data_IF_543444128333
#
_entry.id   IF_543444128333
#
_cell.length_a   1.000
_cell.length_b   1.000
_cell.length_c   1.000
_cell.angle_alpha   90.00
_cell.angle_beta   90.00
_cell.angle_gamma   90.00
#
_symmetry.space_group_name_H-M   'P 1'
#
loop_
_entity.id
_entity.type
_entity.pdbx_description
1 polymer ?
#
# COMPACT_ATOMS: atom_id res chain seq x y z
N UNK A 1 40.29 -16.97 57.74
CA UNK A 1 38.66 -17.83 58.18
C UNK A 1 38.00 -18.13 56.12
N UNK A 2 37.39 -18.80 56.21
CA UNK A 2 37.10 -19.26 54.41
C UNK A 2 36.10 -18.22 53.89
N UNK A 3 36.52 -18.58 52.93
CA UNK A 3 35.58 -18.44 51.78
C UNK A 3 34.85 -17.02 51.40
N UNK A 4 34.82 -16.42 50.12
CA UNK A 4 34.19 -17.30 48.75
C UNK A 4 34.60 -16.47 47.66
N UNK A 5 35.00 -17.18 46.51
CA UNK A 5 34.90 -16.54 45.27
C UNK A 5 33.68 -16.74 44.37
N UNK A 6 33.59 -15.63 43.72
CA UNK A 6 32.48 -15.46 42.27
C UNK A 6 33.65 -14.64 41.64
N UNK A 7 33.38 -15.52 40.28
CA UNK A 7 34.20 -14.96 39.21
C UNK A 7 33.32 -14.28 38.31
N UNK A 8 33.92 -13.75 37.68
CA UNK A 8 33.55 -12.69 36.27
C UNK A 8 32.09 -12.50 35.93
N UNK A 9 31.61 -10.76 34.79
CA UNK A 9 32.03 -11.04 33.89
C UNK A 9 32.34 -9.83 33.30
N UNK A 10 32.99 -9.37 32.72
CA UNK A 10 33.35 -8.45 31.52
C UNK A 10 32.43 -7.95 30.53
N UNK A 11 31.20 -7.60 30.26
CA UNK A 11 30.80 -7.08 28.94
C UNK A 11 30.46 -5.66 28.75
N UNK A 12 31.59 -5.21 28.15
CA UNK A 12 31.52 -3.99 27.85
C UNK A 12 30.61 -3.75 26.51
N UNK A 13 29.26 -3.16 27.62
CA UNK A 13 27.80 -2.56 26.54
C UNK A 13 28.35 -1.23 25.66
N UNK A 14 28.81 -1.37 24.76
CA UNK A 14 29.13 -0.02 23.65
C UNK A 14 27.74 0.35 23.42
N UNK A 15 27.36 1.72 24.34
CA UNK A 15 26.20 2.80 24.19
C UNK A 15 26.52 3.27 22.68
N UNK A 16 25.77 2.50 21.68
CA UNK A 16 24.79 2.65 20.61
C UNK A 16 23.81 4.14 20.98
N UNK A 17 24.26 5.44 21.62
CA UNK A 17 23.09 6.13 21.68
C UNK A 17 22.36 6.57 19.57
N UNK A 18 22.23 5.23 19.33
CA UNK A 18 21.07 5.67 17.79
C UNK A 18 20.67 7.15 18.47
N UNK A 19 20.87 8.29 18.05
CA UNK A 19 20.25 9.31 17.74
C UNK A 19 18.95 8.78 16.79
N UNK A 20 18.09 8.21 17.45
CA UNK A 20 16.66 8.50 16.55
C UNK A 20 16.41 9.88 16.06
N UNK A 21 16.63 10.27 15.49
CA UNK A 21 15.44 12.12 14.82
C UNK A 21 14.16 11.97 15.68
N UNK A 22 13.73 12.68 16.09
CA UNK A 22 13.04 12.96 17.14
C UNK A 22 11.33 12.78 15.80
N UNK A 23 10.91 11.59 16.33
CA UNK A 23 9.25 11.09 16.00
C UNK A 23 8.85 12.51 15.20
N UNK A 24 8.46 12.71 14.14
CA UNK A 24 7.04 12.29 12.98
C UNK A 24 5.77 11.75 14.47
N UNK A 25 5.40 12.56 15.09
CA UNK A 25 4.32 12.31 15.89
C UNK A 25 3.06 11.69 14.69
N UNK A 26 3.56 10.52 14.36
CA UNK A 26 2.21 9.91 13.53
C UNK A 26 1.24 9.98 14.89
N UNK A 27 0.05 10.09 14.14
CA UNK A 27 -0.87 9.99 14.77
C UNK A 27 -1.16 8.62 15.35
N UNK A 28 -0.95 8.55 16.99
CA UNK A 28 -1.31 7.47 17.52
C UNK A 28 -1.26 6.27 16.95
N UNK A 29 -0.95 5.00 17.62
CA UNK A 29 -2.03 3.77 16.63
C UNK A 29 -2.93 3.72 17.17
N UNK A 30 -3.11 4.34 18.52
CA UNK A 30 -4.61 4.60 19.17
C UNK A 30 -5.63 5.06 17.93
N UNK A 31 -4.78 6.43 17.22
CA UNK A 31 -5.89 7.29 16.86
C UNK A 31 -6.18 6.70 15.46
N UNK A 32 -5.33 5.38 14.88
CA UNK A 32 -5.59 4.68 13.69
C UNK A 32 -6.26 3.53 13.75
N UNK A 33 -6.33 2.96 15.14
CA UNK A 33 -7.23 2.35 14.74
C UNK A 33 -8.69 2.19 14.93
N UNK A 34 -9.51 2.37 14.20
CA UNK A 34 -10.92 2.36 14.01
C UNK A 34 -11.53 1.18 13.40
N UNK A 35 -12.27 -0.07 14.36
CA UNK A 35 -13.07 -0.82 15.06
C UNK A 35 -13.89 -1.27 14.03
N UNK A 36 -13.86 -2.49 13.23
CA UNK A 36 -15.14 -2.74 13.28
C UNK A 36 -15.95 -3.16 14.66
N UNK A 37 -17.32 -2.30 15.50
CA UNK A 37 -17.27 -2.46 16.06
C UNK A 37 -17.35 -1.75 17.05
N UNK A 38 -17.09 -0.33 16.94
CA UNK A 38 -17.84 0.89 17.41
C UNK A 38 -18.58 1.86 16.38
N UNK A 39 -19.39 2.30 17.63
CA UNK A 39 -20.70 2.99 16.89
C UNK A 39 -20.34 4.41 15.64
N UNK A 40 -19.35 4.24 15.67
CA UNK A 40 -18.83 5.61 14.26
C UNK A 40 -17.56 5.31 13.84
N UNK A 41 -16.86 4.63 13.28
CA UNK A 41 -15.40 4.87 13.62
C UNK A 41 -15.16 5.53 11.83
N UNK A 42 -14.30 6.71 12.56
CA UNK A 42 -13.51 7.38 10.90
C UNK A 42 -12.49 6.32 10.76
N UNK A 43 -13.12 6.61 9.32
CA UNK A 43 -12.12 5.71 8.49
C UNK A 43 -10.86 6.15 7.68
N UNK A 44 -10.11 5.50 7.41
CA UNK A 44 -9.05 5.03 7.28
C UNK A 44 -8.61 6.59 6.26
N UNK A 45 -9.41 6.32 5.47
CA UNK A 45 -9.69 6.98 3.76
C UNK A 45 -9.78 8.76 4.28
N UNK A 46 -10.90 8.98 5.40
CA UNK A 46 -11.11 10.13 5.73
C UNK A 46 -9.68 10.68 7.09
N UNK A 47 -9.18 9.83 7.39
CA UNK A 47 -7.60 10.19 8.29
C UNK A 47 -6.50 10.33 7.33
N UNK A 48 -6.61 9.74 6.14
CA UNK A 48 -5.61 9.73 5.38
C UNK A 48 -5.62 11.28 4.40
N UNK A 49 -7.22 11.81 4.37
CA UNK A 49 -7.96 12.74 3.70
C UNK A 49 -7.53 14.12 4.98
N UNK A 50 -7.31 13.45 6.04
CA UNK A 50 -6.53 14.65 6.65
C UNK A 50 -5.34 14.79 7.04
N UNK A 51 -4.50 13.90 7.32
CA UNK A 51 -3.42 14.17 6.57
C UNK A 51 -2.92 15.29 5.85
N UNK A 52 -3.37 14.64 4.47
CA UNK A 52 -2.83 16.21 3.36
C UNK A 52 -3.31 17.20 3.81
N UNK A 53 -4.52 17.38 4.30
CA UNK A 53 -4.85 19.03 4.70
C UNK A 53 -3.92 19.37 5.76
N UNK A 54 -3.18 18.96 6.63
CA UNK A 54 -1.84 19.41 7.21
C UNK A 54 -0.70 20.11 6.47
N UNK A 55 -0.87 21.37 7.10
CA UNK A 55 0.73 22.13 6.49
C UNK A 55 2.05 21.25 6.74
N UNK A 56 2.60 21.17 5.27
CA UNK A 56 4.04 20.30 5.33
C UNK A 56 3.49 19.27 5.46
N UNK A 57 3.04 18.65 5.49
CA UNK A 57 2.80 16.98 4.96
C UNK A 57 2.90 16.37 3.70
N UNK A 58 2.67 17.03 2.83
CA UNK A 58 2.94 16.61 0.93
C UNK A 58 4.51 16.80 1.02
N UNK A 59 5.03 18.12 1.63
CA UNK A 59 6.58 17.94 1.43
C UNK A 59 7.71 17.06 2.16
N UNK A 60 7.03 16.74 3.69
CA UNK A 60 7.17 15.35 4.47
C UNK A 60 7.30 13.91 3.65
N UNK A 61 6.46 13.72 2.99
CA UNK A 61 5.54 12.67 1.92
C UNK A 61 6.95 12.57 1.07
N UNK A 62 6.94 13.57 0.16
CA UNK A 62 7.98 13.66 -0.39
C UNK A 62 9.23 13.44 -0.85
N UNK A 63 9.77 13.77 0.72
CA UNK A 63 11.19 13.08 1.20
C UNK A 63 11.14 12.02 1.46
N UNK A 64 9.95 11.26 2.14
CA UNK A 64 9.93 10.02 2.37
C UNK A 64 10.12 8.95 1.50
N UNK A 65 9.26 9.32 0.50
CA UNK A 65 9.03 8.33 -1.27
C UNK A 65 10.37 8.76 -1.27
N UNK A 66 11.05 9.55 -1.57
CA UNK A 66 12.38 10.13 -2.16
C UNK A 66 13.54 8.62 -1.64
N UNK A 67 13.33 8.88 -0.10
CA UNK A 67 14.23 8.77 0.95
C UNK A 67 14.48 6.52 0.72
N UNK A 68 12.97 6.49 0.59
CA UNK A 68 12.57 5.08 0.35
C UNK A 68 13.05 4.19 -1.36
N UNK A 69 12.61 4.96 -2.10
CA UNK A 69 12.93 4.57 -3.53
C UNK A 69 14.12 4.83 -4.25
N UNK A 70 15.02 5.65 -3.49
CA UNK A 70 16.06 5.54 -3.48
C UNK A 70 17.43 4.77 -3.06
N UNK A 71 16.45 4.02 -1.65
CA UNK A 71 17.21 3.16 -1.30
C UNK A 71 17.08 1.62 -2.02
N UNK A 72 15.92 1.50 -2.87
CA UNK A 72 15.58 0.43 -3.75
C UNK A 72 17.24 0.64 -4.96
N UNK A 73 17.89 -1.09 -4.57
CA UNK A 73 18.84 -1.17 -5.43
C UNK A 73 18.02 -1.73 -6.71
N UNK A 74 17.44 -1.06 -7.39
CA UNK A 74 16.89 -0.48 -8.78
C UNK A 74 18.18 -0.93 -9.91
N UNK A 75 19.44 -1.18 -9.53
CA UNK A 75 20.62 -1.55 -10.22
C UNK A 75 21.41 -2.74 -9.82
N UNK A 76 20.83 -3.87 -10.00
CA UNK A 76 22.30 -4.80 -10.68
C UNK A 76 21.58 -5.99 -11.54
N UNK A 77 21.63 -6.59 -12.37
CA UNK A 77 22.24 -7.54 -13.56
C UNK A 77 22.88 -7.20 -14.41
N UNK A 78 24.36 -7.73 -14.13
CA UNK A 78 25.70 -7.84 -15.04
C UNK A 78 26.02 -6.54 -15.72
N UNK A 79 26.32 -5.28 -15.14
CA UNK A 79 27.21 -4.84 -15.72
C UNK A 79 27.49 -3.95 -16.86
N UNK A 80 26.46 -3.64 -17.45
CA UNK A 80 26.29 -2.62 -18.52
C UNK A 80 25.32 -1.42 -18.04
N UNK A 81 26.46 -0.10 -18.11
CA UNK A 81 25.35 0.92 -18.03
C UNK A 81 24.51 1.15 -19.51
N UNK A 82 23.09 0.82 -18.70
CA UNK A 82 22.26 0.98 -19.90
C UNK A 82 20.87 1.57 -18.93
N UNK A 83 20.10 2.83 -19.12
CA UNK A 83 19.51 3.03 -18.49
C UNK A 83 18.35 1.72 -18.03
N UNK A 84 17.88 1.94 -16.53
CA UNK A 84 16.70 1.13 -15.99
C UNK A 84 15.92 0.27 -16.93
N UNK A 85 16.25 -0.71 -17.45
CA UNK A 85 15.35 -0.71 -18.61
C UNK A 85 14.82 -2.56 -18.80
N UNK A 86 15.46 -3.12 -17.85
CA UNK A 86 15.11 -4.54 -17.99
C UNK A 86 15.33 -5.72 -16.64
N UNK A 87 14.76 -5.16 -15.16
CA UNK A 87 14.77 -6.15 -14.37
C UNK A 87 13.18 -6.12 -13.35
N UNK A 88 12.48 -5.35 -13.82
CA UNK A 88 11.15 -5.20 -13.45
C UNK A 88 9.90 -5.94 -14.22
N UNK A 89 9.95 -7.31 -14.53
CA UNK A 89 8.88 -8.26 -15.15
C UNK A 89 7.73 -7.47 -15.13
N UNK A 90 6.98 -7.19 -16.90
CA UNK A 90 5.83 -6.76 -16.93
C UNK A 90 4.51 -7.26 -15.87
N UNK A 91 4.84 -7.98 -14.91
CA UNK A 91 3.85 -9.10 -14.35
C UNK A 91 4.46 -8.54 -13.00
N UNK A 92 5.46 -7.75 -12.40
CA UNK A 92 6.27 -7.91 -11.21
C UNK A 92 6.60 -6.15 -11.13
N UNK A 93 6.34 -5.57 -10.01
CA UNK A 93 6.56 -3.87 -9.75
C UNK A 93 6.36 -3.65 -8.46
N UNK A 94 7.03 -2.24 -7.76
CA UNK A 94 7.08 -1.38 -6.79
C UNK A 94 5.62 -0.68 -6.88
N UNK A 95 4.87 -0.84 -6.09
CA UNK A 95 4.43 0.08 -5.95
C UNK A 95 4.37 0.73 -4.08
N UNK A 96 3.70 1.80 -3.75
CA UNK A 96 3.92 2.31 -2.63
C UNK A 96 2.56 1.97 -1.79
N UNK A 97 3.23 1.09 -0.01
CA UNK A 97 2.23 0.82 0.31
C UNK A 97 1.37 1.61 1.29
N UNK A 98 0.30 1.85 2.51
CA UNK A 98 0.38 2.63 3.49
C UNK A 98 1.27 3.48 4.25
N UNK A 99 2.46 2.88 4.05
CA UNK A 99 3.55 3.96 5.08
C UNK A 99 4.33 4.89 4.11
N UNK A 100 4.05 4.58 2.50
CA UNK A 100 4.86 4.93 1.25
C UNK A 100 6.16 4.07 1.44
N UNK A 101 6.03 2.97 1.51
CA UNK A 101 6.85 2.51 0.99
C UNK A 101 7.29 1.37 0.05
N UNK A 102 8.36 1.66 -1.11
CA UNK A 102 7.76 0.89 -2.27
C UNK A 102 7.81 -0.59 -1.64
N UNK A 103 6.93 -1.79 -2.04
CA UNK A 103 6.19 -3.33 -1.90
C UNK A 103 6.37 -3.93 -3.22
N UNK A 104 6.52 -4.64 -3.66
CA UNK A 104 6.92 -5.55 -4.77
C UNK A 104 5.85 -6.26 -4.71
N UNK A 105 4.54 -6.01 -5.89
CA UNK A 105 3.56 -6.73 -6.07
C UNK A 105 3.73 -7.49 -7.78
N UNK A 106 2.68 -8.36 -7.70
CA UNK A 106 2.50 -9.38 -9.12
C UNK A 106 1.06 -9.29 -9.82
N UNK A 107 1.49 -8.55 -11.02
CA UNK A 107 0.26 -9.27 -11.45
C UNK A 107 -0.52 -10.26 -11.83
N UNK A 108 -1.97 -10.47 -11.23
CA UNK A 108 -2.64 -11.48 -11.08
C UNK A 108 -3.54 -11.73 -12.29
N UNK A 109 -4.12 -10.70 -12.24
CA UNK A 109 -5.17 -10.74 -13.57
C UNK A 109 -5.58 -9.27 -13.95
N UNK A 110 -6.07 -9.81 -15.23
CA UNK A 110 -6.77 -8.15 -15.87
C UNK A 110 -8.22 -7.95 -16.23
N UNK A 111 -8.29 -6.96 -16.47
CA UNK A 111 -10.43 -6.75 -17.43
C UNK A 111 -10.09 -5.62 -17.90
N UNK A 112 -11.34 -5.49 -18.83
CA UNK A 112 -11.42 -4.27 -19.37
C UNK A 112 -11.08 -2.88 -18.76
N UNK A 113 -11.73 -2.81 -17.15
CA UNK A 113 -11.71 -1.76 -16.24
C UNK A 113 -10.92 -1.67 -15.17
N UNK A 114 -10.22 -3.16 -14.95
CA UNK A 114 -9.44 -3.14 -14.01
C UNK A 114 -7.94 -3.82 -13.81
N UNK A 115 -6.64 -4.16 -12.97
CA UNK A 115 -5.85 -4.75 -13.28
C UNK A 115 -5.53 -5.31 -11.44
N UNK A 116 -5.76 -6.25 -11.55
CA UNK A 116 -5.18 -6.73 -9.85
C UNK A 116 -3.78 -7.37 -9.70
N UNK A 117 -3.10 -6.33 -8.80
CA UNK A 117 -1.87 -7.08 -8.25
C UNK A 117 -2.42 -7.56 -6.71
N UNK A 118 -1.13 -8.19 -6.57
CA UNK A 118 -0.89 -9.03 -4.87
C UNK A 118 0.34 -8.97 -4.81
N UNK A 119 0.55 -8.21 -3.49
CA UNK A 119 2.33 -7.97 -3.18
C UNK A 119 2.98 -9.38 -2.92
N UNK A 120 3.87 -9.73 -3.39
CA UNK A 120 4.62 -10.74 -3.42
C UNK A 120 4.99 -10.76 -1.73
N UNK A 121 5.05 -10.70 -0.97
CA UNK A 121 5.75 -10.16 0.60
C UNK A 121 3.58 -9.97 1.57
N UNK A 122 3.11 -11.01 2.40
CA UNK A 122 1.83 -10.83 2.62
C UNK A 122 1.77 -11.75 4.28
N UNK A 123 3.09 -11.92 4.39
CA UNK A 123 3.70 -12.36 5.77
C UNK A 123 3.50 -10.93 7.15
N UNK A 124 2.92 -12.11 8.12
CA UNK A 124 3.29 -10.59 9.48
C UNK A 124 4.63 -10.81 10.05
N UNK A 125 4.85 -9.53 10.57
CA UNK A 125 6.04 -9.57 11.35
C UNK A 125 6.84 -10.70 11.72
N UNK A 126 8.00 -10.33 12.02
CA UNK A 126 9.53 -11.31 13.06
C UNK A 126 8.86 -11.83 13.96
N UNK A 127 8.62 -12.80 14.67
CA UNK A 127 7.74 -13.48 15.51
C UNK A 127 6.66 -13.54 16.01
N UNK A 128 5.78 -13.52 14.70
CA UNK A 128 3.91 -13.66 14.35
C UNK A 128 4.37 -15.48 14.13
N UNK A 129 3.40 -15.81 14.33
CA UNK A 129 2.57 -17.45 14.77
C UNK A 129 1.83 -17.92 13.71
N UNK A 130 1.01 -16.75 12.75
CA UNK A 130 0.14 -16.61 11.73
C UNK A 130 1.34 -16.98 10.36
N UNK A 131 0.99 -17.66 9.91
CA UNK A 131 1.07 -18.22 8.42
C UNK A 131 0.97 -16.85 7.36
N UNK A 132 1.29 -16.28 6.34
CA UNK A 132 1.58 -15.75 5.22
C UNK A 132 0.12 -15.93 4.94
N UNK A 133 -0.47 -14.96 4.52
CA UNK A 133 -1.62 -14.88 3.89
C UNK A 133 -1.41 -15.34 2.37
N UNK A 134 -2.93 -16.06 1.74
CA UNK A 134 -2.71 -16.28 0.74
C UNK A 134 -3.78 -16.19 -0.42
N UNK A 135 -3.75 -15.40 -1.43
CA UNK A 135 -4.75 -15.35 -2.56
C UNK A 135 -5.16 -16.13 -3.39
N UNK A 136 -6.10 -16.94 -3.67
CA UNK A 136 -6.40 -17.83 -4.36
C UNK A 136 -7.01 -17.17 -5.73
N UNK A 137 -7.10 -17.70 -7.27
CA UNK A 137 -7.21 -17.69 -8.20
C UNK A 137 -8.87 -17.20 -8.02
N UNK A 138 -9.41 -17.97 -7.71
CA UNK A 138 -11.10 -17.91 -7.54
C UNK A 138 -11.55 -17.01 -6.90
N UNK A 139 -10.71 -16.26 -5.61
CA UNK A 139 -10.74 -15.01 -5.34
C UNK A 139 -10.68 -13.59 -6.12
N UNK A 140 -9.15 -13.92 -6.81
CA UNK A 140 -8.97 -12.97 -7.91
C UNK A 140 -10.00 -12.48 -8.75
N UNK A 141 -10.09 -13.80 -9.23
CA UNK A 141 -11.64 -14.28 -10.23
C UNK A 141 -13.31 -13.47 -9.55
N UNK A 142 -13.67 -13.72 -8.27
CA UNK A 142 -14.72 -12.84 -7.57
C UNK A 142 -14.34 -11.57 -7.58
N UNK A 143 -13.15 -11.10 -7.25
CA UNK A 143 -13.05 -9.58 -7.03
C UNK A 143 -13.19 -8.84 -8.49
N UNK A 144 -12.26 -9.42 -9.38
CA UNK A 144 -12.50 -8.83 -10.74
C UNK A 144 -13.82 -9.29 -11.35
N UNK A 145 -14.56 -10.16 -11.38
CA UNK A 145 -16.03 -10.07 -11.64
C UNK A 145 -17.00 -9.19 -11.32
N UNK A 146 -16.96 -9.32 -9.78
CA UNK A 146 -17.61 -8.32 -8.87
C UNK A 146 -17.46 -6.58 -9.86
N UNK A 147 -15.70 -6.27 -9.97
CA UNK A 147 -15.78 -5.41 -10.22
C UNK A 147 -16.23 -4.66 -11.89
N UNK A 148 -15.90 -5.69 -12.14
CA UNK A 148 -16.38 -5.30 -14.37
C UNK A 148 -17.94 -4.98 -13.74
N UNK A 149 -18.67 -6.18 -13.40
CA UNK A 149 -19.87 -6.40 -13.67
C UNK A 149 -20.87 -5.48 -12.56
N UNK A 150 -20.68 -5.19 -11.21
CA UNK A 150 -21.41 -4.32 -10.40
C UNK A 150 -20.81 -3.13 -10.27
N UNK A 151 -19.71 -3.15 -10.03
CA UNK A 151 -18.85 -1.39 -9.15
C UNK A 151 -19.09 -1.00 -10.44
N UNK A 152 -18.14 -1.02 -11.63
CA UNK A 152 -17.61 -0.36 -12.20
C UNK A 152 -18.98 0.59 -12.60
N UNK A 153 -20.44 -0.30 -13.44
CA UNK A 153 -20.98 0.22 -14.12
C UNK A 153 -22.08 1.20 -13.27
N UNK A 154 -21.63 0.75 -11.92
CA UNK A 154 -23.05 1.26 -10.77
C UNK A 154 -22.19 2.71 -10.31
N UNK A 155 -20.99 2.79 -10.51
CA UNK A 155 -20.27 4.22 -10.03
C UNK A 155 -20.23 4.96 -11.09
N UNK A 156 -19.52 4.71 -12.11
CA UNK A 156 -19.69 5.36 -13.58
C UNK A 156 -21.03 5.79 -13.77
N UNK A 157 -22.16 5.45 -13.68
CA UNK A 157 -23.45 5.80 -13.64
C UNK A 157 -23.74 7.14 -12.80
N UNK A 158 -23.21 7.11 -11.69
CA UNK A 158 -23.22 8.30 -10.58
C UNK A 158 -22.23 9.27 -10.92
N UNK A 159 -20.56 8.49 -11.18
CA UNK A 159 -19.78 9.91 -11.02
C UNK A 159 -19.21 9.86 -12.83
N UNK A 160 -19.75 9.87 -13.40
CA UNK A 160 -19.23 9.79 -14.93
C UNK A 160 -18.09 8.69 -15.16
N UNK A 161 -17.63 8.31 -16.15
CA UNK A 161 -16.09 7.92 -16.81
C UNK A 161 -14.72 8.53 -15.62
N UNK A 162 -14.17 7.44 -15.37
CA UNK A 162 -12.63 8.09 -14.56
C UNK A 162 -11.90 9.03 -15.08
N UNK A 163 -11.00 9.76 -15.26
CA UNK A 163 -9.80 10.29 -15.24
C UNK A 163 -8.81 9.21 -16.26
N UNK A 164 -8.42 9.77 -17.47
CA UNK A 164 -7.29 8.83 -18.15
C UNK A 164 -5.98 9.05 -16.79
N UNK A 165 -6.03 8.12 -16.12
CA UNK A 165 -4.44 7.82 -15.17
C UNK A 165 -3.94 6.59 -15.84
N UNK A 166 -3.27 6.39 -16.64
CA UNK A 166 -2.51 5.69 -17.35
C UNK A 166 -0.91 5.93 -16.80
N UNK A 167 0.09 6.43 -15.83
CA UNK A 167 0.77 6.33 -15.62
C UNK A 167 2.11 7.28 -16.13
N UNK A 168 1.31 8.13 -17.05
CA UNK A 168 2.36 9.07 -17.83
C UNK A 168 2.95 10.49 -17.01
N UNK A 169 2.19 10.75 -16.01
CA UNK A 169 2.51 12.06 -15.05
C UNK A 169 3.07 11.22 -13.58
N UNK A 170 4.00 10.26 -13.33
CA UNK A 170 3.64 9.32 -12.29
C UNK A 170 4.98 11.09 -12.07
N UNK A 171 4.55 11.23 -10.42
CA UNK A 171 6.02 11.87 -10.10
C UNK A 171 6.84 11.77 -9.70
N UNK A 172 7.37 10.42 -9.70
CA UNK A 172 7.95 9.88 -9.43
C UNK A 172 9.25 9.45 -10.75
N UNK A 173 8.68 9.33 -11.36
CA UNK A 173 9.20 9.30 -12.77
C UNK A 173 9.50 10.33 -13.57
N UNK A 174 9.15 11.39 -13.23
CA UNK A 174 9.12 13.19 -13.81
C UNK A 174 10.26 13.55 -12.67
N UNK A 175 10.48 13.04 -11.70
CA UNK A 175 11.70 13.46 -10.98
C UNK A 175 12.89 12.43 -11.23
N UNK A 176 12.75 11.81 -12.21
CA UNK A 176 14.02 10.91 -12.65
C UNK A 176 14.37 9.43 -11.12
N UNK A 177 13.68 9.28 -10.68
CA UNK A 177 13.84 8.19 -9.51
C UNK A 177 13.16 7.50 -9.99
N UNK A 178 12.69 6.88 -10.94
CA UNK A 178 12.34 5.71 -11.81
C UNK A 178 12.26 5.80 -12.77
N UNK A 179 12.60 4.78 -13.36
CA UNK A 179 12.45 4.56 -15.61
C UNK A 179 11.33 5.41 -15.71
N UNK A 180 11.85 5.88 -16.92
CA UNK A 180 10.74 6.29 -18.32
C UNK A 180 9.60 5.40 -18.33
N UNK A 181 8.41 5.15 -18.48
CA UNK A 181 7.02 4.36 -18.47
C UNK A 181 6.70 3.16 -17.82
N UNK A 182 7.92 3.23 -16.48
CA UNK A 182 7.37 2.30 -15.17
C UNK A 182 6.38 2.29 -14.57
N UNK A 183 5.33 3.33 -14.79
CA UNK A 183 4.02 2.95 -14.14
C UNK A 183 2.80 2.78 -15.93
N UNK A 184 3.66 3.19 -16.85
CA UNK A 184 2.47 3.54 -17.96
C UNK A 184 2.12 2.24 -18.47
N UNK A 185 0.62 2.26 -18.48
CA UNK A 185 -0.32 1.27 -19.12
C UNK A 185 -0.32 0.65 -20.09
N UNK A 186 0.82 -0.54 -20.09
CA UNK A 186 1.33 -1.16 -21.87
C UNK A 186 0.36 -0.74 -22.89
N UNK A 187 -0.31 -1.33 -22.38
CA UNK A 187 -1.84 -1.40 -23.61
C UNK A 187 -2.41 -0.19 -24.06
N UNK A 188 -1.92 1.42 -23.38
CA UNK A 188 -2.22 2.39 -23.16
C UNK A 188 -3.64 2.80 -23.21
N UNK A 189 -4.27 1.76 -22.08
CA UNK A 189 -5.21 1.58 -21.43
C UNK A 189 -5.50 2.08 -20.02
N UNK A 190 -6.19 3.18 -19.71
CA UNK A 190 -6.73 3.60 -18.45
C UNK A 190 -7.18 2.45 -17.35
N UNK A 191 -6.69 1.46 -16.49
CA UNK A 191 -7.53 1.21 -15.54
C UNK A 191 -7.40 1.31 -14.24
N UNK A 192 -8.01 0.81 -13.66
CA UNK A 192 -8.04 0.84 -11.93
C UNK A 192 -6.88 -0.45 -11.60
N UNK A 193 -6.06 0.12 -10.66
CA UNK A 193 -5.41 -1.08 -9.64
C UNK A 193 -6.26 -0.95 -8.55
N UNK A 194 -6.40 -2.58 -8.46
CA UNK A 194 -6.94 -3.34 -7.00
C UNK A 194 -5.10 -3.53 -6.73
N UNK A 195 -4.51 -3.27 -5.38
CA UNK A 195 -3.55 -3.64 -4.89
C UNK A 195 -4.46 -4.44 -3.47
N UNK A 196 -3.71 -5.78 -3.87
CA UNK A 196 -3.97 -6.74 -2.30
C UNK A 196 -3.10 -6.95 -1.88
N UNK A 197 -2.91 -6.58 -0.21
CA UNK A 197 -1.72 -6.07 0.49
C UNK A 197 -2.33 -7.13 1.87
N UNK A 198 -0.94 -6.89 2.43
CA UNK A 198 -1.44 -7.56 4.05
C UNK A 198 -1.27 -6.12 5.07
N UNK A 199 -1.80 -5.19 4.95
CA UNK A 199 -2.17 -3.72 5.48
C UNK A 199 -1.27 -3.86 7.03
N UNK A 200 -0.53 -3.28 7.22
CA UNK A 200 0.11 -2.70 8.18
C UNK A 200 -0.47 -2.32 9.46
N UNK A 201 -1.96 -2.79 9.89
CA UNK A 201 -2.88 -2.40 10.39
C UNK A 201 -2.50 -2.69 12.29
N UNK A 202 -3.84 -3.02 12.81
CA UNK A 202 -3.84 -2.99 14.30
C UNK A 202 -4.03 -4.71 14.07
N UNK A 203 -4.59 -5.55 13.12
CA UNK A 203 -4.44 -6.69 13.15
C UNK A 203 -3.03 -7.42 12.34
N UNK A 204 -2.26 -6.66 12.00
CA UNK A 204 -0.74 -6.78 11.77
C UNK A 204 0.17 -7.06 12.48
N UNK A 205 -0.21 -6.14 13.37
CA UNK A 205 1.05 -6.44 14.53
C UNK A 205 0.19 -7.01 15.64
N UNK A 206 -1.30 -7.31 15.88
CA UNK A 206 -1.68 -7.98 17.32
C UNK A 206 -2.73 -9.04 16.36
N UNK A 207 -1.99 -10.20 16.63
CA UNK A 207 -3.13 -11.62 16.46
C UNK A 207 -4.44 -11.23 16.90
N UNK A 208 -4.58 -11.17 18.21
CA UNK A 208 -5.65 -11.04 19.03
C UNK A 208 -6.70 -9.63 18.54
N UNK A 209 -5.92 -8.78 17.37
CA UNK A 209 -6.95 -7.51 17.47
C UNK A 209 -8.01 -7.88 16.57
N UNK A 210 -9.36 -6.74 17.01
CA UNK A 210 -10.39 -7.02 16.10
C UNK A 210 -10.46 -5.68 15.03
N UNK A 211 -9.42 -5.18 15.40
CA UNK A 211 -9.04 -3.69 14.28
C UNK A 211 -8.22 -4.04 13.38
N UNK A 212 -8.76 -3.69 12.05
CA UNK A 212 -8.17 -4.12 11.20
C UNK A 212 -9.02 -2.81 10.01
N UNK A 213 -7.80 -2.56 8.74
CA UNK A 213 -8.47 -1.81 7.55
C UNK A 213 -8.79 -2.56 6.68
N UNK A 214 -10.22 -2.88 6.01
CA UNK A 214 -10.33 -3.72 5.14
C UNK A 214 -9.75 -3.24 3.99
N UNK A 215 -9.49 -1.82 3.59
CA UNK A 215 -8.86 -1.43 2.27
C UNK A 215 -9.12 0.25 2.41
N UNK A 216 -8.52 1.10 1.31
CA UNK A 216 -8.81 2.27 1.67
C UNK A 216 -8.23 2.87 0.01
N UNK A 217 -8.58 3.92 -0.24
CA UNK A 217 -8.27 4.84 -1.66
C UNK A 217 -7.10 5.96 -0.48
N UNK A 218 -6.39 6.87 -1.59
CA UNK A 218 -5.53 7.73 -0.77
C UNK A 218 -4.44 8.49 -2.21
N UNK A 219 -4.96 9.38 -2.45
CA UNK A 219 -4.76 10.36 -3.29
C UNK A 219 -3.43 10.61 -4.00
N UNK A 220 -2.48 10.17 -2.60
CA UNK A 220 -1.17 10.60 -2.18
C UNK A 220 -0.90 9.54 -3.37
N UNK A 221 -1.02 8.30 -3.38
CA UNK A 221 -0.93 7.06 -4.46
C UNK A 221 -0.79 7.18 -5.65
N UNK A 222 -1.79 8.12 -6.09
CA UNK A 222 -2.07 8.74 -7.39
C UNK A 222 -1.30 10.08 -7.78
N UNK A 223 -0.88 10.96 -6.56
CA UNK A 223 0.72 11.80 -7.13
C UNK A 223 1.53 10.69 -7.54
N UNK A 224 2.05 10.06 -7.04
CA UNK A 224 3.12 9.67 -6.94
C UNK A 224 3.88 8.61 -8.38
N UNK A 225 2.14 7.35 -8.49
CA UNK A 225 2.11 6.85 -9.31
C UNK A 225 1.25 7.21 -10.82
N UNK A 226 0.44 8.12 -10.88
CA UNK A 226 -0.65 8.44 -11.84
C UNK A 226 -1.30 7.34 -12.31
N UNK A 227 -1.53 6.56 -11.33
CA UNK A 227 -2.74 5.54 -11.34
C UNK A 227 -3.86 5.43 -10.58
N UNK A 228 -5.07 5.38 -10.56
CA UNK A 228 -6.16 5.10 -10.35
C UNK A 228 -6.22 3.55 -9.31
N UNK A 229 -5.53 3.86 -7.76
CA UNK A 229 -5.21 2.87 -6.93
C UNK A 229 -6.37 2.94 -5.75
N UNK A 230 -6.92 0.98 -5.22
CA UNK A 230 -7.16 0.70 -4.43
C UNK A 230 -6.80 -0.04 -3.66
N UNK A 231 -6.26 0.11 -2.25
CA UNK A 231 -5.57 -1.08 -1.57
C UNK A 231 -6.52 -1.64 -0.76
N UNK A 232 -6.47 -3.48 -0.61
CA UNK A 232 -7.66 -3.91 -0.64
C UNK A 232 -6.56 -5.11 0.54
N UNK A 233 -7.32 -5.33 1.82
CA UNK A 233 -6.28 -6.07 2.83
C UNK A 233 -6.33 -7.72 2.51
N UNK A 234 -5.38 -8.40 2.81
CA UNK A 234 -5.39 -10.03 2.12
C UNK A 234 -5.71 -11.03 2.84
N UNK A 235 -6.20 -10.34 4.33
CA UNK A 235 -6.65 -10.98 5.53
C UNK A 235 -8.40 -11.71 5.45
N UNK A 236 -8.20 -13.24 6.12
CA UNK A 236 -9.13 -14.25 5.78
C UNK A 236 -10.26 -13.89 4.71
N UNK A 237 -9.66 -13.88 3.27
CA UNK A 237 -10.82 -14.13 2.50
C UNK A 237 -11.64 -15.05 2.32
N UNK A 238 -11.73 -15.99 2.67
CA UNK A 238 -12.28 -16.83 2.20
C UNK A 238 -13.63 -17.16 3.62
N UNK A 239 -13.30 -16.55 4.48
CA UNK A 239 -14.49 -15.99 5.63
C UNK A 239 -15.37 -14.62 5.59
N UNK A 240 -15.53 -14.20 6.58
CA UNK A 240 -16.43 -13.18 6.97
C UNK A 240 -16.40 -12.09 5.77
N UNK A 241 -14.71 -12.15 5.87
CA UNK A 241 -13.75 -10.45 5.10
C UNK A 241 -14.16 -10.32 4.02
N UNK A 242 -14.49 -11.62 3.02
CA UNK A 242 -14.61 -11.38 1.78
C UNK A 242 -15.71 -10.87 1.02
N UNK A 243 -16.70 -10.88 1.62
CA UNK A 243 -18.15 -9.71 1.50
C UNK A 243 -17.27 -8.42 1.28
N UNK A 244 -16.81 -8.40 2.71
CA UNK A 244 -16.44 -6.77 3.34
C UNK A 244 -15.60 -5.96 3.00
N UNK A 245 -14.07 -6.86 2.25
CA UNK A 245 -13.41 -6.26 1.29
C UNK A 245 -14.42 -6.03 -0.37
N UNK A 246 -15.56 -6.59 -0.84
CA UNK A 246 -16.17 -6.38 -1.92
C UNK A 246 -16.77 -5.02 -1.78
N UNK A 247 -17.51 -4.91 -0.38
CA UNK A 247 -18.39 -3.49 -0.15
C UNK A 247 -17.49 -2.45 -0.06
N UNK A 248 -16.04 -2.74 0.74
CA UNK A 248 -14.94 -1.75 0.67
C UNK A 248 -14.60 -0.91 -0.63
N UNK A 249 -14.32 -2.05 -1.69
CA UNK A 249 -13.80 -2.10 -2.84
C UNK A 249 -14.63 -0.99 -3.41
N UNK A 250 -16.49 -1.09 -3.15
CA UNK A 250 -16.82 -0.04 -3.44
C UNK A 250 -17.16 1.07 -3.36
N UNK A 251 -17.26 1.21 -2.08
CA UNK A 251 -16.99 2.43 -1.21
C UNK A 251 -15.64 2.97 -1.47
N UNK A 252 -14.45 2.74 -1.46
CA UNK A 252 -13.27 3.39 -2.16
C UNK A 252 -13.14 3.83 -3.57
N UNK A 253 -14.06 2.89 -4.45
CA UNK A 253 -14.31 3.51 -5.69
C UNK A 253 -15.17 4.27 -5.69
N UNK A 254 -16.26 4.73 -4.98
CA UNK A 254 -17.18 5.56 -5.24
C UNK A 254 -16.01 6.93 -5.00
N UNK A 255 -15.52 6.75 -3.34
CA UNK A 255 -14.74 8.17 -3.02
C UNK A 255 -13.65 8.74 -3.69
N UNK A 256 -12.28 7.92 -4.93
CA UNK A 256 -11.63 8.09 -5.73
C UNK A 256 -12.52 8.62 -6.96
N UNK A 257 -13.93 8.65 -7.17
CA UNK A 257 -14.54 9.21 -8.59
C UNK A 257 -14.94 10.23 -7.77
N UNK A 258 -15.17 10.67 -6.29
CA UNK A 258 -15.64 11.83 -6.07
C UNK A 258 -14.83 12.95 -5.72
N UNK A 259 -13.28 12.85 -5.57
CA UNK A 259 -11.66 13.11 -5.38
C UNK A 259 -11.44 14.21 -6.72
N UNK A 260 -11.94 13.43 -7.80
CA UNK A 260 -11.96 13.21 -8.94
C UNK A 260 -12.76 15.21 -9.59
N UNK A 261 -13.60 14.73 -8.79
CA UNK A 261 -14.79 15.94 -9.27
C UNK A 261 -14.37 17.29 -8.26
N UNK A 262 -13.50 17.37 -7.16
CA UNK A 262 -12.88 18.21 -6.70
C UNK A 262 -11.75 18.87 -7.12
N UNK A 263 -11.21 18.00 -8.23
CA UNK A 263 -9.86 18.50 -8.76
C UNK A 263 -10.44 19.36 -10.16
N UNK A 264 -11.01 19.32 -10.43
CA UNK A 264 -11.93 19.98 -12.02
C UNK A 264 -12.31 21.29 -11.44
#
# INVERSE_FOLDING_TARGET
MFKKTITAILVGGLTLCIFLPKEFTYASQDEISLSYGESNPIRITDMLNRLIGKKGYLEEADKKVIENVEGLDLYEINGVNKKASSIIDEKTKYFLDYELNPKMFSLRDTAEHVEIWVANDLSYPEDDLRNADSISADQINKMKKHFEEEIYPAITKIHGAPEFHKGENAWLVNQGYLPEDYYVSRDDTSRMIILVDNIKDGLYYQENSTSYIPGYYWSVHKKYMDRDIIIVNSKDWEGILGSIYLSTLTEETSRMMEDKQNDE
#
